data_IF_162056955142
#
_entry.id   IF_162056955142
#
_cell.length_a   1.000
_cell.length_b   1.000
_cell.length_c   1.000
_cell.angle_alpha   90.00
_cell.angle_beta   90.00
_cell.angle_gamma   90.00
#
_symmetry.space_group_name_H-M   'P 1'
#
loop_
_entity.id
_entity.type
_entity.pdbx_description
1 polymer ?
#
# COMPACT_ATOMS: atom_id res chain seq x y z
N UNK A 1 53.48 -10.02 30.58
CA UNK A 1 52.96 -8.89 29.57
C UNK A 1 51.86 -9.59 28.50
N UNK A 2 51.80 -10.45 28.48
CA UNK A 2 50.86 -11.32 27.38
C UNK A 2 49.76 -11.33 28.03
N UNK A 3 49.12 -10.94 29.16
CA UNK A 3 47.69 -11.07 29.61
C UNK A 3 47.45 -9.48 29.69
N UNK A 4 48.28 -8.68 29.33
CA UNK A 4 47.39 -6.82 28.98
C UNK A 4 47.22 -6.94 27.45
N UNK A 5 47.78 -7.52 26.67
CA UNK A 5 47.34 -7.57 25.27
C UNK A 5 46.41 -8.31 25.23
N UNK A 6 46.53 -9.83 25.57
CA UNK A 6 44.84 -10.25 25.48
C UNK A 6 43.88 -9.13 25.82
N UNK A 7 43.83 -8.93 26.57
CA UNK A 7 42.88 -7.37 27.37
C UNK A 7 42.92 -6.51 26.21
N UNK A 8 43.49 -5.91 26.11
CA UNK A 8 43.55 -4.73 24.98
C UNK A 8 42.90 -5.56 23.66
N UNK A 9 43.26 -6.48 22.94
CA UNK A 9 42.67 -7.14 21.88
C UNK A 9 41.46 -7.27 21.86
N UNK A 10 41.13 -7.65 23.42
CA UNK A 10 39.57 -8.11 22.96
C UNK A 10 38.50 -6.69 23.39
N UNK A 11 38.87 -5.58 24.27
CA UNK A 11 38.11 -4.19 24.08
C UNK A 11 38.25 -4.05 22.34
N UNK A 12 39.11 -3.59 21.79
CA UNK A 12 39.04 -3.45 20.40
C UNK A 12 38.19 -4.21 19.55
N UNK A 13 38.34 -5.23 19.78
CA UNK A 13 37.39 -6.64 18.63
C UNK A 13 35.74 -6.24 19.00
N UNK A 14 35.64 -6.09 20.14
CA UNK A 14 34.13 -5.23 20.58
C UNK A 14 33.69 -3.96 20.57
N UNK A 15 34.87 -3.56 20.65
CA UNK A 15 34.07 -1.39 19.95
C UNK A 15 34.24 -2.05 18.41
N UNK A 16 34.92 -3.07 17.37
CA UNK A 16 34.53 -3.02 16.37
C UNK A 16 33.44 -3.41 15.79
N UNK A 17 33.05 -4.69 16.59
CA UNK A 17 31.52 -5.47 16.94
C UNK A 17 30.79 -4.99 17.22
N UNK A 18 30.84 -3.46 17.99
CA UNK A 18 29.77 -2.79 18.61
C UNK A 18 29.79 -1.67 16.80
N UNK A 19 30.32 -1.03 16.24
CA UNK A 19 29.95 -0.29 15.35
C UNK A 19 29.69 -0.78 14.08
N UNK A 20 30.52 -1.99 14.08
CA UNK A 20 29.86 -3.28 12.78
C UNK A 20 28.83 -3.75 12.91
N UNK A 21 28.29 -3.89 14.07
CA UNK A 21 26.48 -3.92 14.02
C UNK A 21 26.00 -2.94 14.27
N UNK A 22 26.10 -1.47 14.27
CA UNK A 22 25.18 -0.98 14.08
C UNK A 22 25.14 -0.22 12.59
N UNK A 23 26.77 -0.68 11.71
CA UNK A 23 26.70 -0.31 10.37
C UNK A 23 25.52 -1.46 9.74
N UNK A 24 25.45 -2.91 10.09
CA UNK A 24 24.73 -3.64 9.83
C UNK A 24 23.02 -3.49 10.04
N UNK A 25 22.80 -2.79 10.68
CA UNK A 25 21.38 -2.55 11.12
C UNK A 25 20.68 -1.33 10.32
N UNK A 26 21.80 -0.12 10.06
CA UNK A 26 21.49 0.73 8.87
C UNK A 26 21.10 -0.13 7.50
N UNK A 27 22.04 -1.15 7.18
CA UNK A 27 22.07 -1.70 6.21
C UNK A 27 20.44 -2.48 6.54
N UNK A 28 19.97 -2.66 7.16
CA UNK A 28 18.18 -3.34 7.73
C UNK A 28 17.03 -2.28 6.99
N UNK A 29 17.73 -1.31 6.96
CA UNK A 29 16.47 -0.66 7.03
C UNK A 29 15.91 -0.45 5.09
N UNK A 30 14.93 -1.26 5.52
CA UNK A 30 14.21 -1.43 4.36
C UNK A 30 13.80 -0.19 3.62
N UNK A 31 14.54 -0.13 2.75
CA UNK A 31 14.75 1.07 1.29
C UNK A 31 13.18 2.23 1.17
N UNK A 32 13.39 3.17 2.06
CA UNK A 32 12.03 3.44 1.64
C UNK A 32 11.35 3.69 0.90
N UNK A 33 12.04 3.32 -0.42
CA UNK A 33 10.91 2.89 -1.97
C UNK A 33 10.75 1.66 -1.90
N UNK A 34 11.01 0.83 -1.27
CA UNK A 34 10.33 -0.55 -0.62
C UNK A 34 9.31 -0.54 -0.28
N UNK A 35 9.35 0.24 0.85
CA UNK A 35 8.58 -0.08 1.84
C UNK A 35 7.26 1.21 1.03
N UNK A 36 7.94 2.29 0.01
CA UNK A 36 6.62 3.41 -0.84
C UNK A 36 5.87 2.16 -1.43
N UNK A 37 6.83 1.25 -2.67
CA UNK A 37 6.18 0.26 -3.27
C UNK A 37 5.54 -0.47 -3.24
N UNK A 38 5.35 -1.11 -1.76
CA UNK A 38 4.76 -2.16 -0.50
C UNK A 38 2.98 -1.21 -0.69
N UNK A 39 3.20 -0.47 0.21
CA UNK A 39 2.39 0.30 0.42
C UNK A 39 1.49 0.52 -0.99
N UNK A 40 2.11 1.44 -2.28
CA UNK A 40 1.78 1.40 -3.48
C UNK A 40 0.21 0.36 -3.81
N UNK A 41 1.47 -1.14 -3.76
CA UNK A 41 0.80 -2.43 -4.05
C UNK A 41 -0.52 -2.71 -3.12
N UNK A 42 -0.37 -2.55 -1.86
CA UNK A 42 -1.63 -2.65 -1.12
C UNK A 42 -2.36 -2.21 -1.09
N UNK A 43 -2.68 -0.53 -1.61
CA UNK A 43 -3.41 0.49 -1.92
C UNK A 43 -4.48 0.23 -3.27
N UNK A 44 -3.92 -0.36 -4.33
CA UNK A 44 -3.80 -0.46 -5.38
C UNK A 44 -5.42 -1.52 -5.52
N UNK A 45 -4.63 -3.02 -5.06
CA UNK A 45 -5.34 -3.90 -4.53
C UNK A 45 -6.59 -3.71 -4.03
N UNK A 46 -6.82 -3.28 -2.49
CA UNK A 46 -8.05 -2.59 -1.67
C UNK A 46 -8.59 -1.70 -2.80
N UNK A 47 -8.19 -0.97 -3.48
CA UNK A 47 -9.03 0.39 -4.61
C UNK A 47 -9.80 -0.77 -5.79
N UNK A 48 -8.67 -1.66 -6.13
CA UNK A 48 -9.74 -2.69 -7.15
C UNK A 48 -10.28 -3.54 -6.43
N UNK A 49 -10.95 -4.02 -5.23
CA UNK A 49 -11.83 -4.75 -4.58
C UNK A 49 -12.81 -3.59 -4.02
N UNK A 50 -12.71 -2.58 -3.94
CA UNK A 50 -13.74 -1.47 -3.62
C UNK A 50 -14.38 -1.15 -5.13
N UNK A 51 -13.96 -1.30 -6.27
CA UNK A 51 -14.14 -1.02 -7.43
C UNK A 51 -15.02 -2.41 -7.75
N UNK A 52 -14.77 -3.55 -7.78
CA UNK A 52 -15.38 -4.67 -7.78
C UNK A 52 -16.55 -4.78 -6.84
N UNK A 53 -16.48 -4.07 -5.21
CA UNK A 53 -17.68 -3.74 -4.91
C UNK A 53 -18.66 -2.95 -5.12
N UNK A 54 -18.15 -1.90 -5.59
CA UNK A 54 -19.53 -0.79 -6.28
C UNK A 54 -20.08 -1.15 -6.99
N UNK A 55 -19.12 -1.67 -8.25
CA UNK A 55 -19.75 -2.73 -9.50
C UNK A 55 -20.99 -3.51 -9.33
N UNK A 56 -20.55 -4.37 -7.81
CA UNK A 56 -21.77 -5.34 -8.17
C UNK A 56 -23.38 -4.65 -7.45
N UNK A 57 -23.18 -4.24 -6.40
CA UNK A 57 -23.74 -2.65 -5.56
C UNK A 57 -24.43 -2.39 -7.30
N UNK A 58 -24.05 -1.27 -7.98
CA UNK A 58 -24.77 -1.08 -9.06
C UNK A 58 -25.28 -1.80 -9.52
N UNK A 59 -24.63 -2.87 -10.00
CA UNK A 59 -25.50 -3.91 -10.84
C UNK A 59 -27.16 -4.42 -10.38
N UNK A 60 -26.76 -4.59 -8.58
CA UNK A 60 -27.79 -4.38 -7.71
C UNK A 60 -29.27 -3.26 -7.65
N UNK A 61 -28.82 -2.16 -7.40
CA UNK A 61 -29.40 -1.30 -7.74
C UNK A 61 -29.59 -0.74 -9.08
N UNK A 62 -29.56 -0.50 -9.58
CA UNK A 62 -29.66 -0.92 -11.24
C UNK A 62 -31.25 -2.20 -11.67
N UNK A 63 -31.13 -3.33 -11.33
CA UNK A 63 -31.84 -4.24 -11.39
C UNK A 63 -33.03 -3.92 -10.69
N UNK A 64 -32.79 -3.17 -9.49
CA UNK A 64 -33.93 -2.78 -8.41
C UNK A 64 -34.73 -1.83 -9.12
N UNK A 65 -34.01 -0.54 -9.83
CA UNK A 65 -34.35 0.36 -10.20
C UNK A 65 -35.46 0.08 -11.67
N UNK A 66 -34.54 -0.61 -12.62
CA UNK A 66 -35.32 -1.33 -13.84
C UNK A 66 -36.49 -1.99 -13.29
N UNK A 67 -36.96 -2.53 -12.29
CA UNK A 67 -38.04 -3.39 -11.72
C UNK A 67 -38.66 -2.29 -11.60
N UNK A 68 -38.95 -0.38 -10.54
CA UNK A 68 -38.95 0.19 -10.01
C UNK A 68 -38.97 1.63 -10.81
N UNK A 69 -39.42 1.81 -11.82
CA UNK A 69 -38.74 2.83 -12.87
C UNK A 69 -39.40 4.05 -12.22
N UNK A 70 -40.49 4.65 -11.17
CA UNK A 70 -40.64 5.45 -10.81
C UNK A 70 -40.12 5.97 -9.21
N UNK A 71 -39.30 4.82 -8.33
CA UNK A 71 -38.72 5.51 -7.57
C UNK A 71 -37.55 5.93 -7.69
N UNK A 72 -37.51 7.58 -7.43
CA UNK A 72 -36.24 8.29 -7.59
C UNK A 72 -35.03 8.18 -6.62
N UNK A 73 -35.52 7.55 -5.77
CA UNK A 73 -34.64 7.31 -4.48
C UNK A 73 -33.45 6.09 -5.04
N UNK A 74 -33.51 5.07 -5.66
CA UNK A 74 -33.48 3.69 -6.50
C UNK A 74 -32.30 4.55 -7.74
N UNK A 75 -32.69 5.22 -8.66
CA UNK A 75 -31.84 5.96 -9.41
C UNK A 75 -31.05 7.10 -8.74
N UNK A 76 -31.27 7.61 -7.62
CA UNK A 76 -30.40 8.43 -6.83
C UNK A 76 -29.29 7.80 -6.66
N UNK A 77 -29.85 6.77 -5.87
CA UNK A 77 -28.53 5.81 -5.22
C UNK A 77 -27.67 5.26 -6.33
N UNK A 78 -28.13 5.12 -7.66
CA UNK A 78 -27.65 4.45 -8.57
C UNK A 78 -26.17 5.70 -9.02
N UNK A 79 -26.62 6.54 -9.22
CA UNK A 79 -25.97 7.76 -9.97
C UNK A 79 -24.77 7.93 -8.90
N UNK A 80 -25.40 7.53 -7.68
CA UNK A 80 -24.20 8.10 -6.32
C UNK A 80 -22.88 6.82 -6.64
N UNK A 81 -23.79 5.65 -6.46
CA UNK A 81 -22.27 4.97 -7.14
C UNK A 81 -21.73 4.23 -8.48
N UNK A 82 -22.71 5.60 -9.42
CA UNK A 82 -21.59 5.76 -10.67
C UNK A 82 -20.57 6.85 -10.40
N UNK A 83 -20.84 7.55 -9.60
CA UNK A 83 -19.70 8.83 -9.39
C UNK A 83 -18.67 8.11 -8.52
N UNK A 84 -19.10 7.51 -7.06
CA UNK A 84 -18.40 6.67 -6.15
C UNK A 84 -17.09 5.64 -7.30
N UNK A 85 -17.70 5.09 -8.05
CA UNK A 85 -17.27 3.98 -9.35
C UNK A 85 -15.60 4.50 -10.35
N UNK A 86 -16.43 6.02 -10.53
CA UNK A 86 -15.42 6.87 -11.14
C UNK A 86 -14.63 7.45 -10.49
N UNK A 87 -14.47 7.91 -9.78
CA UNK A 87 -13.61 8.38 -8.65
C UNK A 87 -12.63 7.53 -8.26
N UNK A 88 -13.14 5.77 -7.92
CA UNK A 88 -12.20 5.02 -7.86
C UNK A 88 -11.06 4.72 -8.87
N UNK A 89 -11.94 3.90 -9.84
CA UNK A 89 -11.48 4.29 -11.37
C UNK A 89 -9.98 5.70 -11.80
N UNK A 90 -10.38 6.37 -11.17
CA UNK A 90 -9.35 7.63 -11.40
C UNK A 90 -7.89 7.21 -10.41
N UNK A 91 -8.36 6.63 -8.96
CA UNK A 91 -7.44 6.50 -8.21
C UNK A 91 -6.57 5.08 -8.91
N UNK A 92 -6.94 4.34 -9.30
CA UNK A 92 -6.35 3.05 -9.69
C UNK A 92 -5.85 3.71 -11.03
N UNK A 93 -6.69 4.24 -11.98
CA UNK A 93 -5.53 4.95 -13.43
C UNK A 93 -4.56 5.48 -12.96
N UNK A 94 -4.33 6.09 -12.04
CA UNK A 94 -3.35 7.69 -11.47
C UNK A 94 -2.10 6.27 -11.05
N UNK A 95 -2.81 5.39 -10.11
CA UNK A 95 -1.71 4.21 -9.08
C UNK A 95 -0.99 3.77 -10.75
N UNK A 96 -1.52 2.81 -11.55
CA UNK A 96 -0.92 2.56 -12.51
C UNK A 96 -0.03 3.45 -13.32
N UNK A 97 -0.62 4.58 -13.66
CA UNK A 97 0.23 5.87 -14.28
C UNK A 97 1.70 5.73 -13.36
N UNK A 98 1.44 6.09 -12.10
CA UNK A 98 2.67 6.19 -11.62
C UNK A 98 3.49 5.09 -11.38
N UNK A 99 3.01 4.11 -11.62
CA UNK A 99 3.97 2.50 -11.09
C UNK A 99 4.62 2.34 -12.12
N UNK A 100 4.40 2.66 -13.68
CA UNK A 100 5.12 2.51 -14.84
C UNK A 100 5.91 3.62 -15.51
N UNK A 101 6.49 4.23 -14.35
CA UNK A 101 7.38 5.54 -14.52
C UNK A 101 8.84 5.11 -13.93
N UNK A 102 8.90 3.84 -13.12
CA UNK A 102 10.15 3.42 -12.96
C UNK A 102 10.87 2.25 -13.86
#
# INVERSE_FOLDING_TARGET
>A
MTKKILSVVGSIVLVISLVTGVWLVDDRYVSADELKQTKQAIFLKLDTAEQLALTEQYYKFKGLSDQNPNDQSLRDQVRKIEVERAAVQLRIDNALRNGDGN
#
